data_IF_736630739051
#
_entry.id   IF_736630739051
#
_cell.length_a   1.000
_cell.length_b   1.000
_cell.length_c   1.000
_cell.angle_alpha   90.00
_cell.angle_beta   90.00
_cell.angle_gamma   90.00
#
_symmetry.space_group_name_H-M   'P 1'
#
loop_
_entity.id
_entity.type
_entity.pdbx_description
1 polymer ?
#
# COMPACT_ATOMS: atom_id res chain seq x y z
N UNK A 1 -25.12 -5.93 -0.61
CA UNK A 1 -26.00 -5.67 -0.24
C UNK A 1 -26.31 -4.21 -0.86
N UNK A 2 -25.94 -3.17 -0.85
CA UNK A 2 -25.92 -1.85 -1.09
C UNK A 2 -25.65 -1.80 -3.35
N UNK A 3 -24.16 -2.52 -3.18
CA UNK A 3 -23.74 -2.13 -4.62
C UNK A 3 -24.93 -3.00 -5.64
N UNK A 4 -25.31 -4.07 -5.19
CA UNK A 4 -26.24 -4.68 -6.08
C UNK A 4 -27.85 -4.39 -6.26
N UNK A 5 -28.23 -3.99 -5.80
CA UNK A 5 -29.38 -2.81 -5.68
C UNK A 5 -28.93 -1.32 -6.45
N UNK A 6 -28.17 -0.97 -6.37
CA UNK A 6 -27.21 0.02 -7.77
C UNK A 6 -27.35 -0.93 -9.14
N UNK A 7 -26.09 -1.63 -8.98
CA UNK A 7 -26.03 -2.76 -10.16
C UNK A 7 -27.44 -3.03 -10.80
N UNK A 8 -28.31 -3.58 -10.06
CA UNK A 8 -30.05 -4.02 -10.29
C UNK A 8 -30.71 -2.92 -11.44
N UNK A 9 -30.32 -1.46 -11.66
CA UNK A 9 -30.97 -0.31 -11.90
C UNK A 9 -29.89 -0.09 -12.90
N UNK A 10 -28.70 0.37 -13.00
CA UNK A 10 -28.15 0.17 -14.39
C UNK A 10 -27.74 -0.79 -15.18
N UNK A 11 -28.45 0.21 -16.22
CA UNK A 11 -28.26 -0.49 -17.72
C UNK A 11 -26.33 -0.35 -18.32
N UNK A 12 -26.29 -1.71 -18.02
CA UNK A 12 -24.52 -1.73 -17.93
C UNK A 12 -23.97 -1.29 -18.76
N UNK A 13 -24.58 -1.41 -20.14
CA UNK A 13 -24.16 -0.57 -21.29
C UNK A 13 -24.45 0.88 -21.81
N UNK A 14 -25.15 1.72 -21.24
CA UNK A 14 -25.85 3.07 -21.36
C UNK A 14 -24.89 3.35 -19.50
N UNK A 15 -24.38 2.70 -18.70
CA UNK A 15 -23.61 3.07 -17.35
C UNK A 15 -21.89 3.14 -18.25
N UNK A 16 -21.86 2.24 -18.99
CA UNK A 16 -20.18 2.03 -19.49
C UNK A 16 -20.38 2.82 -20.50
N UNK A 17 -21.09 3.40 -21.49
CA UNK A 17 -21.14 4.56 -22.15
C UNK A 17 -20.98 6.21 -21.25
N UNK A 18 -21.78 6.11 -20.17
CA UNK A 18 -21.41 7.45 -19.21
C UNK A 18 -19.98 7.12 -18.75
N UNK A 19 -19.71 6.12 -18.28
CA UNK A 19 -18.02 5.91 -17.21
C UNK A 19 -17.27 6.16 -18.56
N UNK A 20 -17.04 6.06 -19.46
CA UNK A 20 -16.01 6.41 -20.79
C UNK A 20 -16.12 7.86 -21.01
N UNK A 21 -17.26 8.49 -21.07
CA UNK A 21 -17.48 9.82 -21.38
C UNK A 21 -16.99 10.66 -19.77
N UNK A 22 -16.60 10.01 -18.68
CA UNK A 22 -16.39 10.72 -17.54
C UNK A 22 -14.80 11.01 -17.67
N UNK A 23 -14.46 12.05 -17.72
CA UNK A 23 -12.67 12.67 -17.28
C UNK A 23 -12.52 12.32 -15.55
N UNK A 24 -11.35 11.93 -15.50
CA UNK A 24 -10.93 10.69 -14.36
C UNK A 24 -10.80 12.57 -13.49
N UNK A 25 -10.97 12.59 -12.60
CA UNK A 25 -10.93 13.78 -11.29
C UNK A 25 -11.12 13.05 -10.15
N UNK A 26 -10.25 13.04 -9.31
CA UNK A 26 -10.44 13.16 -7.29
C UNK A 26 -11.61 14.29 -6.97
N UNK A 27 -12.57 13.32 -6.08
CA UNK A 27 -13.41 13.95 -5.19
C UNK A 27 -13.14 15.12 -4.49
N UNK A 28 -12.02 15.23 -4.12
CA UNK A 28 -11.37 16.08 -3.18
C UNK A 28 -11.31 17.42 -4.44
N UNK A 29 -10.83 17.04 -5.41
CA UNK A 29 -10.75 18.47 -6.50
C UNK A 29 -11.98 18.76 -7.18
N UNK A 30 -12.58 17.68 -7.57
CA UNK A 30 -13.82 17.96 -8.15
C UNK A 30 -15.41 18.95 -7.73
N UNK A 31 -14.94 18.24 -6.30
CA UNK A 31 -16.41 18.39 -5.57
C UNK A 31 -15.93 19.60 -4.19
N UNK A 32 -14.97 18.56 -3.31
CA UNK A 32 -14.95 19.09 -2.09
C UNK A 32 -14.01 20.96 -2.13
N UNK A 33 -12.93 21.21 -3.03
CA UNK A 33 -12.47 22.01 -2.86
C UNK A 33 -13.36 23.11 -3.23
N UNK A 34 -14.33 23.00 -4.21
CA UNK A 34 -15.41 23.76 -4.66
C UNK A 34 -16.86 23.82 -3.96
N UNK A 35 -16.73 22.95 -2.49
CA UNK A 35 -18.48 22.72 -1.75
C UNK A 35 -18.21 24.20 -1.07
N UNK A 36 -19.28 25.08 -1.21
CA UNK A 36 -19.86 25.93 -0.49
C UNK A 36 -20.44 25.69 0.93
N UNK A 37 -20.77 24.46 0.98
CA UNK A 37 -21.19 23.83 2.34
C UNK A 37 -20.66 22.59 2.63
N UNK A 38 -19.16 22.99 3.64
CA UNK A 38 -18.51 21.86 4.23
C UNK A 38 -18.35 21.69 5.68
N UNK A 39 -18.27 20.73 6.27
CA UNK A 39 -18.24 20.48 7.59
C UNK A 39 -16.93 19.75 8.36
N UNK A 40 -16.28 20.20 9.51
CA UNK A 40 -15.28 18.71 9.41
C UNK A 40 -15.86 18.84 11.11
N UNK A 41 -15.87 17.10 11.11
CA UNK A 41 -15.46 16.78 12.53
C UNK A 41 -14.15 16.33 12.92
N UNK A 42 -13.70 16.89 14.14
CA UNK A 42 -12.92 16.12 14.36
C UNK A 42 -12.39 14.62 15.07
N UNK A 43 -11.16 14.03 14.69
CA UNK A 43 -11.22 13.10 15.00
C UNK A 43 -10.41 12.06 15.53
N UNK A 44 -10.11 11.78 16.32
CA UNK A 44 -8.58 11.30 17.64
C UNK A 44 -9.43 9.70 17.50
N UNK A 45 -9.08 8.83 16.91
CA UNK A 45 -9.06 7.50 16.54
C UNK A 45 -7.58 6.81 15.73
N UNK A 46 -6.43 7.53 16.26
CA UNK A 46 -5.44 6.86 15.66
C UNK A 46 -5.46 5.94 14.19
N UNK A 47 -6.19 7.34 13.38
CA UNK A 47 -6.00 7.35 12.27
C UNK A 47 -5.23 6.87 11.17
N UNK A 48 -4.41 6.22 10.21
CA UNK A 48 -3.35 6.30 9.22
C UNK A 48 -3.87 5.91 7.65
N UNK A 49 -3.58 6.47 6.57
CA UNK A 49 -4.12 5.99 5.36
C UNK A 49 -3.41 4.56 4.91
N UNK A 50 -2.95 3.98 5.56
CA UNK A 50 -1.55 2.79 5.52
C UNK A 50 -0.93 3.30 3.25
N UNK A 51 -0.47 4.47 3.30
CA UNK A 51 -0.26 4.36 2.16
C UNK A 51 0.95 3.47 1.77
N UNK A 52 1.75 2.70 2.44
CA UNK A 52 2.97 2.34 1.95
C UNK A 52 3.61 1.41 3.16
N UNK A 53 4.79 1.11 3.43
CA UNK A 53 5.15 0.31 3.85
C UNK A 53 6.34 1.00 5.18
N UNK A 54 6.21 2.58 4.87
CA UNK A 54 7.17 3.41 6.23
C UNK A 54 5.40 3.56 6.92
N UNK A 55 4.36 3.57 6.81
CA UNK A 55 3.02 3.55 7.45
C UNK A 55 2.97 2.10 8.26
N UNK A 56 3.39 1.48 7.33
CA UNK A 56 3.50 -0.26 8.08
C UNK A 56 4.30 -0.32 8.93
N UNK A 57 5.96 -0.40 8.91
CA UNK A 57 6.65 -0.40 10.15
C UNK A 57 6.11 0.49 11.63
N UNK A 58 5.81 2.03 11.36
CA UNK A 58 5.18 2.79 12.26
C UNK A 58 4.13 2.15 13.03
N UNK A 59 3.37 1.38 12.31
CA UNK A 59 2.16 1.21 12.74
C UNK A 59 2.57 -0.53 13.83
N UNK A 60 3.26 -1.33 13.20
CA UNK A 60 4.04 -2.64 13.86
C UNK A 60 4.61 -2.51 15.26
N UNK A 61 4.53 -3.34 15.65
CA UNK A 61 5.63 -3.29 17.20
C UNK A 61 7.07 -3.30 16.78
N UNK A 62 7.58 -2.83 17.65
CA UNK A 62 9.24 -2.92 17.32
C UNK A 62 9.62 -3.97 18.25
N UNK A 63 11.33 -4.69 17.86
CA UNK A 63 11.58 -5.12 19.03
C UNK A 63 12.81 -4.52 19.21
N UNK A 64 14.08 -4.39 20.31
CA UNK A 64 15.16 -3.42 20.84
C UNK A 64 15.71 -3.34 19.72
N UNK A 65 16.21 -3.81 18.47
CA UNK A 65 16.65 -3.00 17.49
C UNK A 65 15.83 -2.10 16.50
N UNK A 66 14.85 -1.99 16.97
CA UNK A 66 13.33 -1.77 16.37
C UNK A 66 12.97 -1.86 14.99
N UNK A 67 12.90 -3.09 14.38
CA UNK A 67 12.31 -3.69 13.65
C UNK A 67 11.46 -4.66 13.89
N UNK A 68 10.41 -3.67 12.83
CA UNK A 68 9.23 -4.04 12.96
C UNK A 68 8.85 -5.67 11.89
N UNK A 69 7.97 -6.77 12.43
CA UNK A 69 8.34 -7.82 12.09
C UNK A 69 6.94 -8.28 11.53
N UNK A 70 6.39 -9.28 10.40
CA UNK A 70 5.13 -9.20 10.28
C UNK A 70 5.27 -10.90 9.24
N UNK A 71 4.31 -11.87 9.61
CA UNK A 71 4.27 -13.06 8.65
C UNK A 71 4.90 -14.19 9.91
N UNK A 72 4.68 -15.47 9.11
CA UNK A 72 5.02 -16.95 9.91
C UNK A 72 6.65 -16.82 9.96
N UNK A 73 7.18 -15.74 9.27
CA UNK A 73 8.57 -16.26 9.05
C UNK A 73 9.80 -16.04 10.44
N UNK A 74 10.52 -16.51 10.31
CA UNK A 74 11.67 -16.05 11.51
C UNK A 74 12.56 -15.49 11.15
N UNK A 75 13.17 -14.06 11.88
CA UNK A 75 14.26 -12.89 11.61
C UNK A 75 15.50 -13.25 12.60
N UNK A 76 16.20 -12.94 12.04
CA UNK A 76 17.85 -13.40 12.07
C UNK A 76 18.36 -12.17 11.91
N UNK A 77 19.13 -11.02 12.81
CA UNK A 77 20.04 -9.98 12.12
C UNK A 77 21.13 -10.28 13.00
N UNK A 78 22.45 -9.86 12.44
CA UNK A 78 23.29 -9.22 12.73
C UNK A 78 23.92 -8.03 12.31
N UNK A 79 24.33 -6.91 13.93
CA UNK A 79 24.85 -5.84 12.87
C UNK A 79 23.65 -4.88 12.01
N UNK A 80 22.28 -5.54 11.98
CA UNK A 80 20.86 -4.81 11.72
C UNK A 80 20.04 -3.76 12.42
N UNK A 81 19.60 -2.95 11.80
CA UNK A 81 18.68 -2.03 12.76
C UNK A 81 17.39 -1.63 12.02
N UNK A 82 16.50 -1.30 12.68
CA UNK A 82 15.12 -0.69 12.04
C UNK A 82 14.78 -1.19 10.75
N UNK A 83 14.57 -2.58 10.21
CA UNK A 83 14.14 -3.59 9.46
C UNK A 83 12.58 -3.38 9.44
N UNK A 84 12.14 -3.24 8.05
CA UNK A 84 10.56 -3.71 8.26
C UNK A 84 10.81 -5.63 7.72
N UNK A 85 10.42 -6.33 8.16
CA UNK A 85 10.81 -7.60 7.78
C UNK A 85 8.86 -8.16 7.90
N UNK A 86 8.23 -8.63 6.23
CA UNK A 86 6.98 -9.39 5.78
C UNK A 86 7.58 -10.60 5.37
N UNK A 87 7.49 -11.48 5.68
CA UNK A 87 7.85 -12.94 4.90
C UNK A 87 6.75 -14.56 5.66
N UNK A 88 6.65 -15.12 5.14
CA UNK A 88 6.36 -16.58 5.19
C UNK A 88 7.33 -17.69 5.83
N UNK A 89 8.88 -17.03 5.77
CA UNK A 89 9.93 -17.76 5.40
C UNK A 89 11.30 -17.28 6.44
N UNK A 90 12.29 -18.01 6.53
CA UNK A 90 13.75 -17.14 7.28
C UNK A 90 13.75 -15.67 6.69
N UNK A 91 14.28 -14.70 7.56
CA UNK A 91 15.21 -14.18 6.55
C UNK A 91 16.51 -13.42 7.74
N UNK A 92 17.08 -13.54 7.02
CA UNK A 92 18.77 -12.91 7.80
C UNK A 92 19.33 -11.94 6.79
N UNK A 93 19.54 -10.83 8.16
CA UNK A 93 20.23 -9.84 7.44
C UNK A 93 21.08 -9.39 8.50
N UNK A 94 22.88 -8.70 7.72
CA UNK A 94 23.89 -8.36 7.96
C UNK A 94 23.91 -6.97 7.94
N UNK A 95 24.52 -6.26 8.58
CA UNK A 95 25.43 -4.61 8.36
C UNK A 95 23.92 -4.10 7.14
N UNK A 96 22.88 -4.23 7.32
CA UNK A 96 21.55 -3.00 7.12
C UNK A 96 20.57 -2.69 7.39
N UNK A 97 20.75 -1.58 7.22
CA UNK A 97 19.15 -0.31 7.76
C UNK A 97 18.69 -0.01 7.11
N UNK A 98 17.17 -0.07 8.00
CA UNK A 98 15.82 0.81 7.59
C UNK A 98 15.38 0.20 6.36
N UNK A 99 15.90 -0.64 5.67
CA UNK A 99 14.99 -1.59 4.71
C UNK A 99 13.38 -1.99 4.61
N UNK A 100 12.53 -1.87 3.99
CA UNK A 100 11.92 -2.91 4.03
C UNK A 100 11.71 -4.04 2.86
N UNK A 101 11.82 -5.34 3.63
CA UNK A 101 12.19 -6.72 3.02
C UNK A 101 10.86 -7.21 2.79
N UNK A 102 9.98 -7.18 1.72
CA UNK A 102 8.58 -7.75 1.44
C UNK A 102 8.61 -8.93 0.60
N UNK A 103 8.17 -10.35 1.58
CA UNK A 103 7.89 -11.58 0.48
C UNK A 103 7.10 -11.75 0.16
N UNK A 104 5.99 -12.22 -0.85
CA UNK A 104 5.13 -12.18 -1.28
C UNK A 104 4.81 -13.99 -1.43
N UNK A 105 5.81 -14.73 -1.14
CA UNK A 105 6.17 -16.26 -1.95
C UNK A 105 6.46 -16.20 -2.70
N UNK A 106 5.83 -15.65 -3.69
CA UNK A 106 6.09 -15.80 -5.25
C UNK A 106 6.90 -14.10 -5.28
N UNK A 107 7.17 -13.12 -5.40
CA UNK A 107 8.03 -12.30 -5.32
C UNK A 107 9.11 -11.99 -3.98
N UNK A 108 9.78 -11.07 -4.05
CA UNK A 108 10.82 -10.21 -2.90
C UNK A 108 11.20 -9.21 -3.75
N UNK A 109 10.34 -8.10 -2.66
CA UNK A 109 10.77 -6.90 -2.43
C UNK A 109 12.13 -6.35 -1.77
N UNK A 110 13.15 -5.64 -1.69
CA UNK A 110 14.36 -5.12 -0.76
C UNK A 110 14.27 -3.78 -1.39
N UNK A 111 14.32 -2.72 -0.60
CA UNK A 111 14.39 -1.53 -0.86
C UNK A 111 14.23 -0.63 0.49
N UNK A 112 15.33 0.30 0.74
CA UNK A 112 15.20 1.24 1.78
C UNK A 112 13.70 2.06 1.75
N UNK A 113 13.11 1.64 3.39
CA UNK A 113 12.09 1.92 3.48
C UNK A 113 11.57 3.36 3.25
N UNK A 114 12.43 4.64 2.93
CA UNK A 114 11.92 5.68 2.68
C UNK A 114 12.17 6.21 1.09
N UNK A 115 11.74 4.68 0.23
CA UNK A 115 11.81 4.36 -1.27
C UNK A 115 10.10 4.16 -1.74
N UNK A 116 9.15 4.10 -0.80
CA UNK A 116 8.34 3.43 -0.91
C UNK A 116 7.20 3.86 -1.55
N UNK A 117 7.04 5.19 -2.11
CA UNK A 117 6.81 5.57 -3.28
C UNK A 117 7.10 5.50 -4.81
N UNK A 118 8.46 4.61 -4.71
CA UNK A 118 8.85 4.52 -6.07
C UNK A 118 8.60 2.86 -6.33
N UNK A 119 7.41 2.42 -5.44
CA UNK A 119 6.88 1.17 -6.08
C UNK A 119 5.93 0.74 -7.00
N UNK A 120 5.04 2.27 -7.68
CA UNK A 120 4.45 2.53 -8.15
C UNK A 120 5.32 2.42 -9.61
N UNK A 121 6.48 3.14 -9.63
CA UNK A 121 7.39 3.06 -10.70
C UNK A 121 7.78 1.28 -10.94
N UNK A 122 8.19 0.53 -10.05
CA UNK A 122 8.47 -0.57 -9.94
C UNK A 122 7.58 -1.28 -10.82
N UNK A 123 6.57 -1.05 -10.58
CA UNK A 123 5.25 -2.05 -11.08
C UNK A 123 5.22 -1.80 -12.69
N UNK A 124 5.01 -0.36 -12.48
CA UNK A 124 4.92 -0.19 -14.32
C UNK A 124 6.05 -1.12 -15.10
N UNK A 125 7.37 -0.90 -14.49
CA UNK A 125 8.64 -1.37 -15.11
C UNK A 125 8.22 -3.21 -15.33
N UNK A 126 7.53 -3.64 -14.19
CA UNK A 126 7.36 -4.75 -13.98
C UNK A 126 6.51 -5.66 -15.33
N UNK A 127 5.73 -4.90 -15.48
CA UNK A 127 4.77 -4.60 -16.70
C UNK A 127 5.29 -4.70 -18.36
N UNK A 128 6.29 -3.45 -18.40
CA UNK A 128 6.78 -3.33 -19.82
C UNK A 128 7.83 -4.90 -19.96
N UNK A 129 8.22 -5.38 -18.64
CA UNK A 129 9.38 -6.25 -19.20
C UNK A 129 8.12 -7.95 -19.16
N UNK A 130 6.90 -7.76 -18.61
CA UNK A 130 5.86 -9.09 -19.06
C UNK A 130 6.07 -9.52 -17.89
N UNK A 131 6.19 -9.20 -16.73
CA UNK A 131 5.98 -10.17 -15.24
C UNK A 131 5.12 -9.93 -14.46
N UNK A 132 3.85 -9.25 -15.46
CA UNK A 132 2.33 -8.72 -14.56
C UNK A 132 2.06 -10.24 -13.48
N UNK A 133 2.65 -11.67 -14.10
CA UNK A 133 2.49 -13.01 -13.35
C UNK A 133 2.89 -12.65 -11.40
N UNK A 134 3.76 -11.90 -11.06
CA UNK A 134 4.38 -11.32 -10.03
C UNK A 134 3.99 -10.05 -9.55
N UNK A 135 2.67 -9.36 -10.28
CA UNK A 135 2.03 -8.29 -9.74
C UNK A 135 0.91 -8.56 -8.93
#
# INVERSE_FOLDING_TARGET
AALQIVAAHLDEAAGQVAWDGIEPVTIDVGIMERAAHAAVVPCEMGWSDIGGFGALYDLLPHDADGHALSGTGAYVALDSQRNLVVSPRLVTTIGVEGLAIIDTGEALLVMPREHAQKVSTLVQRLRELGLDGYL
#
